data_IF_956805334684
#
_entry.id   IF_956805334684
#
_cell.length_a   1.000
_cell.length_b   1.000
_cell.length_c   1.000
_cell.angle_alpha   90.00
_cell.angle_beta   90.00
_cell.angle_gamma   90.00
#
_symmetry.space_group_name_H-M   'P 1'
#
loop_
_entity.id
_entity.type
_entity.pdbx_description
1 polymer ?
#
# COMPACT_ATOMS: atom_id res chain seq x y z
N UNK A 1 -25.08 -12.08 5.05
CA UNK A 1 -24.35 -11.52 6.72
C UNK A 1 -23.49 -12.02 7.27
N UNK A 2 -22.45 -13.19 6.44
CA UNK A 2 -20.85 -12.84 6.97
C UNK A 2 -20.28 -12.38 6.56
N UNK A 3 -20.45 -11.38 5.16
CA UNK A 3 -19.54 -10.80 4.50
C UNK A 3 -19.42 -8.94 5.33
N UNK A 4 -20.37 -9.14 6.00
CA UNK A 4 -20.63 -7.96 6.92
C UNK A 4 -19.78 -7.94 8.33
N UNK A 5 -19.74 -9.13 8.75
CA UNK A 5 -18.93 -9.65 10.00
C UNK A 5 -17.33 -9.48 9.62
N UNK A 6 -16.89 -9.74 7.52
CA UNK A 6 -15.52 -9.61 7.33
C UNK A 6 -15.26 -8.62 7.41
N UNK A 7 -16.26 -7.66 7.14
CA UNK A 7 -15.75 -6.24 6.98
C UNK A 7 -15.49 -5.31 8.45
N UNK A 8 -16.73 -5.91 9.31
CA UNK A 8 -16.21 -5.27 10.79
C UNK A 8 -15.25 -6.05 11.66
N UNK A 9 -14.77 -6.90 11.02
CA UNK A 9 -13.04 -8.17 12.23
C UNK A 9 -12.32 -6.74 11.38
N UNK A 10 -12.15 -6.67 10.04
CA UNK A 10 -10.81 -5.57 9.05
C UNK A 10 -11.14 -4.15 9.88
N UNK A 11 -12.33 -3.81 10.39
CA UNK A 11 -12.13 -2.38 10.86
C UNK A 11 -11.55 -2.35 12.18
N UNK A 12 -11.25 -3.53 13.19
CA UNK A 12 -10.08 -3.48 14.02
C UNK A 12 -9.16 -3.20 14.19
N UNK A 13 -8.25 -3.42 12.86
CA UNK A 13 -6.81 -3.91 12.95
C UNK A 13 -6.33 -2.19 11.56
N UNK A 14 -7.15 -1.61 11.04
CA UNK A 14 -6.81 -0.16 10.20
C UNK A 14 -6.04 0.55 11.33
N UNK A 15 -6.13 0.94 12.48
CA UNK A 15 -5.93 1.74 13.07
C UNK A 15 -4.46 2.26 13.90
N UNK A 16 -3.44 1.70 12.68
CA UNK A 16 -2.29 2.06 13.07
C UNK A 16 -1.78 3.27 12.17
N UNK A 17 -2.67 4.37 12.21
CA UNK A 17 -2.08 5.74 12.36
C UNK A 17 -1.20 5.36 13.41
N UNK A 18 -0.05 6.00 12.98
CA UNK A 18 1.25 6.20 14.51
C UNK A 18 0.97 8.14 14.15
N UNK A 19 -0.21 8.36 14.86
CA UNK A 19 -0.43 9.66 15.48
C UNK A 19 0.76 10.47 16.24
N UNK A 20 1.59 11.18 15.24
CA UNK A 20 2.21 12.80 15.86
C UNK A 20 0.09 13.66 15.81
N UNK A 21 1.04 13.99 17.12
CA UNK A 21 0.15 15.49 17.42
C UNK A 21 -0.67 16.69 16.69
N UNK A 22 -1.74 16.68 16.91
CA UNK A 22 -2.55 17.65 15.93
C UNK A 22 -2.47 18.96 16.43
N UNK A 23 -2.18 19.91 15.86
CA UNK A 23 -2.56 21.39 15.66
C UNK A 23 -2.52 21.74 14.10
N UNK A 24 -4.54 22.75 14.43
CA UNK A 24 -5.00 23.24 13.57
C UNK A 24 -4.37 24.39 12.72
N UNK A 25 -4.06 24.00 11.29
CA UNK A 25 -3.57 25.07 10.62
C UNK A 25 -4.35 25.39 9.61
N UNK A 26 -4.59 26.79 9.14
CA UNK A 26 -5.63 27.46 8.14
C UNK A 26 -6.02 26.46 7.39
N UNK A 27 -6.63 26.37 6.42
CA UNK A 27 -6.49 25.81 5.03
C UNK A 27 -6.62 27.02 3.78
N UNK A 28 -5.64 26.77 3.20
CA UNK A 28 -5.01 27.81 2.02
C UNK A 28 -5.78 26.50 1.24
N UNK A 29 -6.22 27.50 -0.13
CA UNK A 29 -7.11 27.02 -1.23
C UNK A 29 -6.13 25.25 -2.00
N UNK A 30 -4.84 25.23 -1.58
CA UNK A 30 -4.23 23.97 -1.72
C UNK A 30 -4.88 22.71 -1.83
N UNK A 31 -4.82 22.05 -3.14
CA UNK A 31 -5.24 20.45 -3.23
C UNK A 31 -4.11 19.72 -2.70
N UNK A 32 -4.70 18.63 -1.65
CA UNK A 32 -3.98 18.35 -1.02
C UNK A 32 -4.07 17.00 -1.85
N UNK A 33 -2.58 16.58 -1.92
CA UNK A 33 -1.63 15.36 -2.95
C UNK A 33 -1.97 14.52 -2.12
N UNK A 34 -2.58 13.23 -2.70
CA UNK A 34 -2.94 12.19 -2.08
C UNK A 34 -2.38 10.58 -2.34
N UNK A 35 -1.35 9.86 -1.45
CA UNK A 35 -0.86 8.77 -2.18
C UNK A 35 -1.95 7.66 -1.67
N UNK A 36 -2.40 6.95 -2.44
CA UNK A 36 -2.96 5.37 -2.13
C UNK A 36 -1.87 4.54 -2.09
N UNK A 37 -1.47 3.66 -1.38
CA UNK A 37 -0.66 2.60 -1.01
C UNK A 37 -1.58 1.35 -0.59
N UNK A 38 -0.83 0.32 -0.90
CA UNK A 38 -0.99 -1.13 0.03
C UNK A 38 -0.05 -1.06 1.49
N UNK A 39 -0.79 -1.75 2.23
CA UNK A 39 0.00 -2.02 3.97
C UNK A 39 1.37 -2.97 3.12
N UNK A 40 1.69 -3.10 1.90
CA UNK A 40 3.29 -3.54 1.83
C UNK A 40 4.25 -3.28 1.98
N UNK A 41 5.54 -3.11 2.69
CA UNK A 41 6.29 -2.75 3.86
C UNK A 41 7.16 -1.59 2.55
N UNK A 42 7.64 -2.56 1.36
CA UNK A 42 8.93 -1.63 0.41
C UNK A 42 7.91 -0.60 0.03
N UNK A 43 6.91 -0.93 -1.00
CA UNK A 43 5.95 0.28 -1.12
C UNK A 43 5.73 1.52 -0.31
N UNK A 44 4.81 0.92 0.89
CA UNK A 44 4.80 1.90 2.30
C UNK A 44 5.72 2.68 2.47
N UNK A 45 6.97 1.63 2.69
CA UNK A 45 8.03 2.91 3.27
C UNK A 45 8.80 4.04 2.22
N UNK A 46 8.12 3.79 0.58
CA UNK A 46 8.53 4.79 -0.43
C UNK A 46 7.10 5.94 -0.23
N UNK A 47 5.94 5.46 0.06
CA UNK A 47 4.53 6.50 0.24
C UNK A 47 5.61 7.30 1.49
N UNK A 48 5.81 6.39 2.31
CA UNK A 48 5.92 7.45 3.77
C UNK A 48 7.07 8.41 3.54
N UNK A 49 8.12 7.66 2.51
CA UNK A 49 9.68 8.73 2.47
C UNK A 49 8.81 9.90 1.37
N UNK A 50 8.40 9.83 0.31
CA UNK A 50 7.81 11.13 -0.49
C UNK A 50 6.41 12.02 0.22
N UNK A 51 6.13 11.24 1.31
CA UNK A 51 4.85 12.44 2.24
C UNK A 51 5.47 12.88 3.32
N UNK A 52 6.61 12.33 3.44
CA UNK A 52 8.01 13.54 4.79
C UNK A 52 8.42 14.64 3.47
N UNK A 53 8.41 14.64 2.46
CA UNK A 53 9.09 15.53 1.66
C UNK A 53 8.12 16.41 1.31
N UNK A 54 6.83 16.18 1.15
CA UNK A 54 6.10 16.85 -0.01
C UNK A 54 4.78 16.95 0.89
N UNK A 55 4.86 16.67 2.13
CA UNK A 55 3.05 16.85 3.00
C UNK A 55 2.16 16.22 2.52
N UNK A 56 2.20 14.89 1.50
CA UNK A 56 1.21 14.26 0.49
C UNK A 56 0.65 13.60 1.93
N UNK A 57 -0.89 13.75 1.99
CA UNK A 57 -1.45 12.79 2.62
C UNK A 57 -1.40 10.78 2.45
N UNK A 58 -0.73 9.89 3.00
CA UNK A 58 -1.07 8.57 2.71
C UNK A 58 -1.98 8.07 3.18
N UNK A 59 -2.75 7.19 2.27
CA UNK A 59 -4.17 6.58 2.67
C UNK A 59 -3.32 5.45 2.18
N UNK A 60 -3.69 3.95 3.43
CA UNK A 60 -3.16 2.34 3.03
C UNK A 60 -4.32 1.65 2.40
N UNK A 61 -4.32 0.60 2.15
CA UNK A 61 -5.14 -0.54 1.89
C UNK A 61 -3.88 -1.83 2.28
N UNK A 62 -5.00 -2.43 2.60
CA UNK A 62 -4.41 -4.39 2.04
C UNK A 62 -4.49 -4.14 1.18
N UNK A 63 -3.01 -5.02 0.60
CA UNK A 63 -2.44 -5.67 -0.01
C UNK A 63 -3.37 -6.63 -1.30
N UNK A 64 -3.62 -6.27 -2.29
CA UNK A 64 -4.41 -7.00 -3.05
C UNK A 64 -6.09 -7.35 -2.95
N UNK A 65 -6.50 -6.61 -1.66
CA UNK A 65 -7.91 -6.45 -1.46
C UNK A 65 -8.37 -4.91 -1.19
N UNK A 66 -9.89 -5.11 -2.15
CA UNK A 66 -10.39 -4.44 -2.32
C UNK A 66 -11.83 -3.62 -1.31
N UNK A 67 -11.70 -2.35 -0.68
CA UNK A 67 -12.45 -2.31 0.58
C UNK A 67 -13.23 -0.90 -0.06
N UNK A 68 -14.55 -1.08 0.32
CA UNK A 68 -15.24 0.15 -0.03
C UNK A 68 -14.67 1.71 0.27
N UNK A 69 -14.50 1.66 1.53
CA UNK A 69 -14.42 2.98 2.55
C UNK A 69 -13.00 3.78 2.33
N UNK A 70 -12.15 2.82 1.45
CA UNK A 70 -10.99 3.31 1.26
C UNK A 70 -10.80 4.67 0.15
N UNK A 71 -12.05 4.49 -1.25
CA UNK A 71 -12.40 5.76 -2.16
C UNK A 71 -13.06 6.36 -1.14
N UNK A 72 -13.99 6.76 -0.24
CA UNK A 72 -14.84 7.59 0.94
C UNK A 72 -13.70 8.07 1.10
N UNK A 73 -12.53 7.30 1.70
CA UNK A 73 -11.40 8.38 2.76
C UNK A 73 -10.63 9.19 2.12
N UNK A 74 -9.90 9.04 0.58
CA UNK A 74 -9.94 9.91 -0.44
C UNK A 74 -10.28 10.98 -0.58
N UNK A 75 -11.49 10.62 -1.14
CA UNK A 75 -12.61 11.58 -1.07
C UNK A 75 -12.93 12.85 0.17
N UNK A 76 -12.64 12.19 1.10
CA UNK A 76 -12.53 13.36 2.60
C UNK A 76 -11.49 13.90 2.44
N UNK A 77 -10.27 14.28 1.70
CA UNK A 77 -9.71 14.80 1.45
C UNK A 77 -9.94 15.78 0.31
N UNK A 78 -10.30 15.50 -1.04
CA UNK A 78 -10.93 15.97 -1.73
C UNK A 78 -9.65 16.22 -2.59
N UNK A 79 -8.89 15.39 -3.03
CA UNK A 79 -7.60 15.75 -4.18
C UNK A 79 -8.22 16.20 -5.49
N UNK A 80 -7.23 16.59 -6.38
CA UNK A 80 -7.57 16.60 -7.70
C UNK A 80 -6.48 15.64 -8.25
N UNK A 81 -5.57 15.02 -7.80
CA UNK A 81 -4.55 13.92 -8.01
C UNK A 81 -4.22 13.03 -7.33
N UNK A 82 -4.24 11.76 -7.06
CA UNK A 82 -4.22 10.91 -6.59
C UNK A 82 -2.87 9.68 -7.46
N UNK A 83 -1.73 9.85 -6.45
CA UNK A 83 -0.70 9.02 -6.61
C UNK A 83 -1.02 7.45 -6.43
N UNK A 84 -1.01 6.35 -6.72
CA UNK A 84 -1.00 5.44 -6.45
C UNK A 84 0.45 4.68 -6.41
N UNK A 85 0.79 4.11 -5.50
CA UNK A 85 2.43 3.39 -5.42
C UNK A 85 1.75 1.92 -5.47
N UNK A 86 2.79 1.05 -6.16
CA UNK A 86 2.57 -0.38 -5.94
C UNK A 86 1.47 -0.48 -7.54
N UNK A 87 1.84 -1.92 -7.70
CA UNK A 87 1.30 -2.85 -8.71
C UNK A 87 -0.87 -3.03 -8.79
N UNK A 88 -1.21 -3.55 -10.10
CA UNK A 88 -2.39 -4.25 -9.80
C UNK A 88 -2.48 -5.25 -8.74
N UNK A 89 -1.62 -6.15 -8.31
CA UNK A 89 -1.78 -7.21 -7.77
C UNK A 89 -1.64 -6.38 -5.83
N UNK A 90 -1.16 -5.41 -6.07
CA UNK A 90 -0.62 -4.27 -4.65
C UNK A 90 -2.20 -3.88 -4.20
N UNK A 91 -2.09 -2.51 -5.42
CA UNK A 91 -3.64 -2.39 -4.46
C UNK A 91 -4.53 -2.24 -6.59
N UNK A 92 -5.07 -2.92 -6.02
CA UNK A 92 -6.20 -3.45 -6.99
C UNK A 92 -6.57 -1.72 -7.80
N UNK A 93 -7.07 -2.63 -9.21
CA UNK A 93 -7.87 -1.42 -10.37
C UNK A 93 -8.89 -1.10 -10.11
N UNK A 94 -9.98 -1.90 -9.26
CA UNK A 94 -11.24 -0.85 -8.41
C UNK A 94 -11.02 0.42 -7.97
N UNK A 95 -9.90 0.98 -7.43
CA UNK A 95 -9.78 2.15 -6.68
C UNK A 95 -9.49 2.76 -8.12
N UNK A 96 -8.75 2.56 -9.05
CA UNK A 96 -8.58 3.53 -10.33
C UNK A 96 -10.07 3.47 -10.83
N UNK A 97 -10.88 2.93 -11.35
CA UNK A 97 -12.10 2.91 -11.63
C UNK A 97 -13.00 3.65 -10.58
N UNK A 98 -12.76 3.27 -9.39
CA UNK A 98 -13.89 4.40 -8.39
C UNK A 98 -13.08 5.79 -8.55
N UNK A 99 -11.95 6.43 -8.24
CA UNK A 99 -11.29 7.75 -8.39
C UNK A 99 -11.99 8.32 -9.79
N UNK A 100 -11.03 7.58 -10.65
CA UNK A 100 -11.69 8.25 -12.28
C UNK A 100 -12.86 8.33 -12.56
N UNK A 101 -13.64 7.66 -12.26
CA UNK A 101 -15.36 8.13 -12.09
C UNK A 101 -15.50 8.96 -10.96
N UNK A 102 -14.98 9.32 -10.14
CA UNK A 102 -15.13 11.23 -9.55
C UNK A 102 -14.95 12.25 -10.08
N UNK A 103 -13.85 11.61 -11.13
CA UNK A 103 -12.96 12.71 -12.13
C UNK A 103 -11.73 13.18 -11.08
N UNK A 104 -11.00 12.64 -10.23
CA UNK A 104 -9.77 12.52 -10.05
C UNK A 104 -8.93 12.01 -10.68
N UNK A 105 -7.90 12.58 -11.26
CA UNK A 105 -6.69 12.42 -11.73
C UNK A 105 -5.82 11.36 -10.92
N UNK A 106 -5.89 9.70 -11.63
CA UNK A 106 -5.00 8.74 -11.18
C UNK A 106 -3.49 8.91 -11.73
N UNK A 107 -2.75 8.40 -11.20
CA UNK A 107 -1.36 8.54 -11.83
C UNK A 107 -0.50 7.03 -10.74
N UNK A 108 -0.11 5.52 -11.44
CA UNK A 108 0.07 4.73 -11.08
C UNK A 108 1.55 4.68 -11.19
N UNK A 109 2.50 4.75 -9.90
CA UNK A 109 4.04 4.50 -10.15
C UNK A 109 4.08 3.05 -9.45
N UNK A 110 4.69 2.45 -10.56
CA UNK A 110 4.61 1.12 -9.99
C UNK A 110 5.46 0.47 -11.05
N UNK A 111 6.00 -1.30 -10.77
CA UNK A 111 7.02 -1.82 -11.79
C UNK A 111 6.28 -3.52 -11.90
N UNK A 112 6.95 -4.12 -12.40
CA UNK A 112 6.48 -5.93 -12.22
C UNK A 112 6.76 -6.36 -10.40
N UNK A 113 7.44 -5.72 -9.68
CA UNK A 113 8.16 -6.18 -8.94
C UNK A 113 8.76 -5.17 -7.96
N UNK A 114 8.59 -5.24 -6.44
CA UNK A 114 9.00 -4.14 -5.83
C UNK A 114 10.19 -3.61 -5.99
N UNK A 115 11.21 -3.86 -6.80
CA UNK A 115 12.48 -3.61 -7.34
C UNK A 115 12.11 -2.21 -8.45
N UNK A 116 11.40 -2.89 -9.20
CA UNK A 116 10.88 -2.05 -10.53
C UNK A 116 10.16 -0.60 -9.51
N UNK A 117 9.13 -1.24 -8.77
CA UNK A 117 8.35 -0.31 -8.84
C UNK A 117 9.36 0.93 -7.53
N UNK A 118 10.26 0.82 -6.94
CA UNK A 118 11.24 1.63 -6.35
C UNK A 118 11.98 2.61 -7.40
N UNK A 119 12.73 1.99 -8.45
CA UNK A 119 13.29 2.52 -9.64
C UNK A 119 12.01 3.71 -10.03
N UNK A 120 10.59 3.67 -10.42
CA UNK A 120 9.42 3.95 -11.16
C UNK A 120 9.13 5.03 -10.32
N UNK A 121 9.06 5.11 -8.60
CA UNK A 121 8.99 6.06 -7.97
C UNK A 121 9.74 6.79 -7.84
N UNK A 122 11.23 6.43 -7.87
CA UNK A 122 12.48 7.60 -7.76
C UNK A 122 12.39 8.45 -8.99
N UNK A 123 12.45 7.75 -9.87
CA UNK A 123 12.34 8.41 -11.70
C UNK A 123 11.14 10.00 -11.92
N UNK A 124 9.98 9.53 -11.33
CA UNK A 124 9.07 10.01 -11.01
C UNK A 124 8.62 11.05 -9.99
N UNK A 125 9.00 10.56 -9.11
CA UNK A 125 9.28 11.43 -7.92
C UNK A 125 10.33 13.16 -8.28
N UNK A 126 11.42 12.39 -9.08
CA UNK A 126 12.80 13.42 -9.66
C UNK A 126 11.80 14.25 -10.84
N UNK A 127 11.48 13.91 -11.47
CA UNK A 127 10.72 14.26 -12.82
C UNK A 127 9.22 14.95 -12.86
N UNK A 128 8.27 14.09 -11.56
CA UNK A 128 7.20 14.94 -11.46
C UNK A 128 7.04 15.90 -10.37
N UNK A 129 7.43 15.60 -9.44
CA UNK A 129 7.53 15.90 -8.23
C UNK A 129 9.20 17.39 -7.82
N UNK A 130 9.78 17.17 -8.75
CA UNK A 130 10.83 17.57 -9.10
C UNK A 130 11.68 18.02 -7.99
N UNK A 131 11.96 16.77 -6.86
CA UNK A 131 12.56 16.62 -6.19
C UNK A 131 13.91 16.55 -5.92
N UNK A 132 14.48 16.64 -5.68
CA UNK A 132 16.56 16.74 -5.60
C UNK A 132 16.85 15.96 -4.46
N UNK A 133 17.59 14.66 -4.86
CA UNK A 133 18.16 13.56 -3.57
C UNK A 133 19.46 14.54 -3.44
N UNK A 134 19.81 14.58 -1.97
CA UNK A 134 21.40 14.43 -2.30
C UNK A 134 22.11 13.32 -2.48
N UNK A 135 23.24 13.69 -2.53
CA UNK A 135 24.37 12.23 -3.33
C UNK A 135 24.89 11.30 -2.49
N UNK A 136 23.90 11.04 -1.54
CA UNK A 136 23.36 9.65 -0.93
C UNK A 136 22.71 8.87 -1.24
N UNK A 137 23.20 7.82 -1.45
CA UNK A 137 22.06 6.19 -1.25
C UNK A 137 22.00 5.46 -0.35
N UNK A 138 21.34 4.93 0.01
CA UNK A 138 20.92 3.88 0.71
C UNK A 138 20.43 2.39 0.04
N UNK A 139 21.28 1.66 0.45
CA UNK A 139 21.09 0.19 -0.58
C UNK A 139 20.40 -0.50 0.46
N UNK A 140 19.39 -1.40 0.42
CA UNK A 140 18.59 -2.33 1.69
C UNK A 140 18.16 -3.72 0.63
N UNK A 141 18.54 -4.68 0.66
CA UNK A 141 17.85 -5.41 0.30
C UNK A 141 15.89 -5.68 0.46
N UNK A 142 15.65 -5.60 -0.61
CA UNK A 142 13.97 -5.17 -0.72
C UNK A 142 12.90 -6.26 0.10
N UNK A 143 13.37 -7.27 0.38
CA UNK A 143 12.78 -8.33 1.55
C UNK A 143 13.05 -8.17 2.58
N UNK A 144 13.54 -7.36 3.06
CA UNK A 144 14.13 -7.75 4.72
C UNK A 144 13.08 -5.81 5.18
N UNK A 145 11.80 -6.19 5.68
CA UNK A 145 10.89 -5.06 6.46
C UNK A 145 11.88 -4.37 7.84
N UNK A 146 12.82 -4.81 8.48
CA UNK A 146 13.18 -3.97 9.14
C UNK A 146 14.82 -3.26 8.87
N UNK A 147 15.05 -3.87 7.49
CA UNK A 147 16.23 -3.06 6.91
C UNK A 147 15.65 -2.14 6.13
N UNK A 148 14.81 -2.21 5.34
CA UNK A 148 13.57 -0.75 5.10
C UNK A 148 13.32 0.00 5.93
N UNK A 149 12.77 -0.02 7.40
CA UNK A 149 12.76 1.00 7.92
C UNK A 149 13.72 1.75 8.51
N UNK A 150 14.82 0.89 8.79
CA UNK A 150 16.21 1.49 8.96
C UNK A 150 16.83 2.64 7.61
N UNK A 151 16.32 2.05 6.39
CA UNK A 151 17.15 2.45 5.48
C UNK A 151 15.84 3.60 5.32
N UNK A 152 14.60 3.82 5.48
CA UNK A 152 13.61 4.81 5.56
C UNK A 152 14.23 5.83 6.37
N UNK A 153 14.28 5.65 7.79
CA UNK A 153 15.12 6.78 8.41
C UNK A 153 16.09 7.53 8.30
N UNK A 154 16.90 6.73 8.11
CA UNK A 154 18.28 7.07 7.37
C UNK A 154 18.38 7.77 5.88
N UNK A 155 17.74 7.41 5.10
CA UNK A 155 17.36 8.52 4.14
C UNK A 155 16.98 9.97 4.04
N UNK A 156 16.04 9.75 4.97
CA UNK A 156 15.35 10.71 5.59
C UNK A 156 15.72 11.92 6.57
N UNK A 157 16.78 11.58 7.23
CA UNK A 157 18.34 11.82 7.86
C UNK A 157 19.23 12.98 6.96
N UNK A 158 19.13 12.25 5.47
CA UNK A 158 20.20 12.74 4.67
C UNK A 158 19.92 12.98 2.95
N UNK A 159 18.50 13.06 3.42
CA UNK A 159 18.02 13.54 1.92
C UNK A 159 18.14 12.83 0.92
N UNK A 160 18.54 11.34 1.01
CA UNK A 160 19.11 10.27 0.26
C UNK A 160 18.19 9.01 -0.18
N UNK A 161 18.79 8.78 -1.65
CA UNK A 161 17.86 7.76 -2.56
C UNK A 161 17.99 6.29 -2.09
N UNK A 162 16.39 5.67 -1.61
CA UNK A 162 16.15 4.46 -1.41
C UNK A 162 16.23 4.01 -2.39
N UNK A 163 17.52 2.16 -2.34
CA UNK A 163 17.41 1.92 -3.51
C UNK A 163 17.27 -0.10 -2.89
N UNK A 164 16.24 -0.32 -3.50
CA UNK A 164 16.03 -1.74 -3.11
C UNK A 164 16.83 -2.62 -4.05
N UNK A 165 17.14 -3.76 -3.35
CA UNK A 165 18.12 -4.82 -3.94
C UNK A 165 18.06 -6.10 -3.85
N UNK A 166 17.84 -7.23 -4.24
CA UNK A 166 18.34 -8.78 -4.56
C UNK A 166 19.59 -9.25 -4.69
N UNK A 167 19.08 -10.94 -4.69
CA UNK A 167 20.73 -11.68 -4.89
C UNK A 167 21.04 -11.51 -6.59
N UNK A 168 19.68 -10.84 -7.36
CA UNK A 168 20.47 -10.76 -8.71
C UNK A 168 20.39 -9.71 -8.80
N UNK A 169 20.18 -8.64 -8.37
CA UNK A 169 20.44 -7.09 -8.76
C UNK A 169 21.66 -6.43 -8.81
N UNK A 170 22.24 -5.60 -9.78
CA UNK A 170 23.07 -4.88 -10.43
C UNK A 170 23.04 -3.93 -9.71
N UNK A 171 23.75 -3.57 -9.06
CA UNK A 171 23.86 -1.86 -8.17
C UNK A 171 24.31 -0.82 -9.16
N UNK A 172 25.10 -1.46 -9.42
CA UNK A 172 25.79 -0.59 -11.03
C UNK A 172 25.15 -0.03 -11.86
N UNK A 173 24.73 -1.29 -12.73
CA UNK A 173 23.75 -0.83 -13.71
C UNK A 173 22.56 -0.39 -13.67
N UNK A 174 21.92 -0.33 -11.65
CA UNK A 174 20.72 0.31 -11.29
C UNK A 174 21.39 1.84 -11.27
N UNK A 175 22.19 2.16 -10.31
CA UNK A 175 22.87 3.23 -10.68
C UNK A 175 23.19 4.40 -12.08
N UNK A 176 23.77 3.39 -12.73
CA UNK A 176 23.93 4.03 -14.26
C UNK A 176 22.28 3.96 -15.17
N UNK A 177 21.44 3.49 -14.96
CA UNK A 177 20.31 3.78 -15.78
C UNK A 177 19.54 4.80 -15.22
N UNK A 178 19.68 4.92 -13.82
CA UNK A 178 19.05 6.43 -13.28
C UNK A 178 20.26 7.66 -13.19
N UNK A 179 20.88 7.67 -13.62
CA UNK A 179 22.38 8.47 -13.76
C UNK A 179 22.74 8.94 -12.46
N UNK A 180 22.90 8.16 -11.46
CA UNK A 180 23.32 8.43 -9.92
C UNK A 180 24.90 8.03 -9.89
N UNK A 181 25.13 9.76 -9.34
CA UNK A 181 27.14 9.50 -9.13
C UNK A 181 26.85 10.07 -7.24
N UNK A 182 26.74 8.89 -6.84
CA UNK A 182 26.31 8.92 -5.15
C UNK A 182 27.92 9.52 -4.62
N UNK A 183 27.91 10.44 -3.82
CA UNK A 183 29.37 10.40 -3.36
C UNK A 183 29.40 9.30 -1.89
N UNK A 184 28.21 9.03 -1.06
CA UNK A 184 28.08 8.16 -0.20
C UNK A 184 26.77 6.93 -0.28
N UNK A 185 27.26 6.09 0.15
CA UNK A 185 26.91 4.74 -0.36
C UNK A 185 26.56 4.19 1.12
N UNK A 186 25.34 3.84 1.36
CA UNK A 186 25.38 2.89 2.79
C UNK A 186 24.39 2.12 2.68
N UNK A 187 25.01 0.90 2.92
CA UNK A 187 24.18 -0.91 2.54
C UNK A 187 24.08 -1.22 4.11
N UNK A 188 22.68 -1.07 3.95
CA UNK A 188 21.84 -2.10 5.16
C UNK A 188 21.95 -3.41 4.85
N UNK A 189 22.50 -3.98 6.28
CA UNK A 189 22.46 -5.41 6.33
C UNK A 189 21.97 -5.72 7.67
N UNK A 190 20.83 -6.87 6.86
CA UNK A 190 20.55 -7.98 8.52
C UNK A 190 21.21 -9.29 8.56
N UNK A 191 20.62 -9.86 9.40
CA UNK A 191 21.14 -11.66 9.94
C UNK A 191 20.67 -12.46 8.56
N UNK A 192 19.63 -11.69 8.31
CA UNK A 192 19.13 -12.87 7.09
C UNK A 192 19.08 -12.74 6.05
N UNK A 193 19.25 -11.25 5.96
CA UNK A 193 19.79 -11.14 4.28
C UNK A 193 21.31 -10.76 4.12
N UNK A 194 22.12 -10.74 4.81
CA UNK A 194 23.16 -10.79 4.67
C UNK A 194 24.17 -11.30 3.57
N UNK A 195 23.88 -12.14 3.39
CA UNK A 195 24.25 -12.56 1.62
C UNK A 195 23.80 -11.90 0.70
N UNK A 196 22.88 -11.39 0.66
CA UNK A 196 22.43 -9.70 -0.62
C UNK A 196 23.40 -9.24 0.02
N UNK A 197 23.12 -8.56 1.11
CA UNK A 197 24.08 -6.70 1.35
C UNK A 197 25.70 -7.41 1.06
N UNK A 198 26.44 -8.50 1.10
CA UNK A 198 27.68 -8.88 0.86
C UNK A 198 27.96 -8.92 -0.93
N UNK A 199 27.51 -9.73 -1.38
CA UNK A 199 27.39 -9.74 -2.70
C UNK A 199 27.14 -7.92 -3.38
N UNK A 200 26.44 -6.86 -3.03
CA UNK A 200 26.28 -6.00 -3.32
C UNK A 200 27.68 -5.39 -2.82
N UNK A 201 28.52 -5.06 -1.69
CA UNK A 201 29.45 -4.82 -1.18
C UNK A 201 31.01 -5.45 -2.40
N UNK A 202 30.76 -6.63 -2.58
CA UNK A 202 31.10 -7.35 -3.64
C UNK A 202 31.18 -6.49 -5.06
N UNK A 203 29.97 -6.35 -5.52
CA UNK A 203 30.25 -5.37 -6.79
C UNK A 203 30.35 -4.20 -6.81
N UNK A 204 30.04 -3.22 -5.62
CA UNK A 204 30.45 -1.84 -5.30
C UNK A 204 32.52 -2.20 -5.63
N UNK A 205 32.65 -2.70 -5.22
CA UNK A 205 34.41 -3.11 -4.92
C UNK A 205 34.92 -3.26 -6.39
N UNK A 206 34.47 -4.16 -7.30
CA UNK A 206 34.77 -4.55 -8.37
C UNK A 206 34.19 -3.63 -9.53
N UNK A 207 32.81 -3.42 -9.33
CA UNK A 207 32.66 -1.67 -10.00
C UNK A 207 32.57 -0.69 -9.75
N UNK A 208 34.13 -0.29 -9.69
CA UNK A 208 34.50 1.20 -9.17
C UNK A 208 33.62 2.10 -10.59
N UNK A 209 32.59 2.63 -10.28
CA UNK A 209 32.57 3.95 -10.95
C UNK A 209 33.76 4.74 -11.70
N UNK A 210 34.09 4.90 -12.80
CA UNK A 210 34.61 5.27 -13.40
C UNK A 210 36.12 6.14 -12.54
N UNK A 211 37.25 5.62 -12.41
CA UNK A 211 38.48 6.10 -11.47
C UNK A 211 38.58 7.42 -11.12
N UNK A 212 37.32 8.43 -11.58
CA UNK A 212 37.74 9.57 -11.65
C UNK A 212 36.18 10.42 -10.64
N UNK A 213 35.38 9.65 -10.44
CA UNK A 213 34.59 9.86 -9.05
C UNK A 213 34.46 8.93 -8.04
N UNK A 214 35.19 8.75 -6.86
CA UNK A 214 35.50 8.06 -5.69
C UNK A 214 34.13 8.16 -4.51
N UNK A 215 33.15 7.39 -4.02
CA UNK A 215 32.24 7.28 -3.42
C UNK A 215 32.66 6.68 -2.14
N UNK A 216 32.36 6.91 -0.88
CA UNK A 216 32.64 5.97 -0.15
C UNK A 216 31.30 4.76 0.63
N UNK A 217 31.86 3.77 1.00
CA UNK A 217 30.89 2.71 1.31
C UNK A 217 31.08 2.46 2.60
N UNK A 218 29.82 2.87 3.40
CA UNK A 218 29.66 2.29 4.57
C UNK A 218 28.41 0.90 4.97
N UNK A 219 28.86 0.23 6.05
CA UNK A 219 27.88 -0.80 6.31
C UNK A 219 27.12 -0.70 7.74
N UNK A 220 25.52 -1.16 7.86
CA UNK A 220 24.96 -0.52 8.72
C UNK A 220 24.20 -1.77 9.22
N UNK A 221 24.60 -2.36 10.49
CA UNK A 221 23.63 -3.88 10.93
C UNK A 221 22.41 -3.54 11.65
N UNK A 222 21.23 -4.10 11.21
CA UNK A 222 19.95 -4.01 11.80
C UNK A 222 20.00 -5.24 12.60
N UNK A 223 19.66 -4.57 13.84
CA UNK A 223 19.46 -5.58 14.91
C UNK A 223 18.02 -5.80 15.06
N UNK A 224 17.93 -7.41 15.35
CA UNK A 224 16.67 -8.01 15.20
C UNK A 224 16.22 -8.09 16.54
N UNK A 225 15.56 -6.89 17.36
CA UNK A 225 15.13 -7.28 18.52
C UNK A 225 14.48 -8.47 18.73
N UNK A 226 13.33 -8.67 19.89
CA UNK A 226 12.59 -9.22 20.28
C UNK A 226 11.17 -8.08 19.61
N UNK A 227 11.34 -6.66 19.58
CA UNK A 227 10.21 -6.05 19.42
C UNK A 227 9.96 -6.26 18.03
N UNK A 228 11.22 -6.34 17.19
CA UNK A 228 11.31 -6.90 15.49
C UNK A 228 10.28 -7.77 15.23
N UNK A 229 11.09 -8.76 15.50
CA UNK A 229 10.62 -10.46 15.72
C UNK A 229 9.11 -10.58 16.22
N UNK A 230 8.62 -9.88 17.16
CA UNK A 230 7.35 -9.81 17.52
C UNK A 230 6.46 -8.95 16.46
N UNK A 231 6.64 -8.12 16.01
CA UNK A 231 6.38 -6.95 15.05
C UNK A 231 6.05 -8.22 13.39
N UNK A 232 6.84 -8.48 13.29
CA UNK A 232 7.02 -9.37 12.34
C UNK A 232 5.93 -10.75 12.26
N UNK A 233 5.77 -11.51 13.32
CA UNK A 233 5.03 -12.51 13.94
C UNK A 233 3.34 -12.23 13.58
N UNK A 234 3.36 -11.03 14.20
CA UNK A 234 2.05 -10.34 14.22
C UNK A 234 1.42 -9.99 12.78
N UNK A 235 2.37 -9.36 11.83
CA UNK A 235 2.04 -9.29 9.74
C UNK A 235 2.35 -10.63 9.33
N UNK A 236 2.93 -11.56 10.27
CA UNK A 236 2.79 -13.28 9.32
C UNK A 236 1.38 -13.75 9.29
N UNK A 237 1.02 -13.40 10.75
CA UNK A 237 -0.67 -13.72 11.42
C UNK A 237 -1.67 -13.34 10.73
N UNK A 238 -1.38 -11.60 10.54
CA UNK A 238 -2.61 -11.00 10.16
C UNK A 238 -2.38 -11.70 8.15
N UNK A 239 -1.74 -11.79 7.54
CA UNK A 239 -1.60 -11.80 6.19
C UNK A 239 -2.47 -13.73 6.27
N UNK A 240 -1.84 -14.07 7.16
CA UNK A 240 -2.26 -15.82 7.20
C UNK A 240 -3.69 -15.78 7.25
N UNK A 241 -4.69 -14.64 8.14
CA UNK A 241 -5.67 -14.68 8.35
C UNK A 241 -6.45 -14.00 7.22
N UNK A 242 -6.01 -12.89 6.70
CA UNK A 242 -6.65 -12.61 5.63
C UNK A 242 -6.03 -13.54 4.36
N UNK A 243 -5.53 -14.46 4.56
CA UNK A 243 -5.43 -14.97 3.32
C UNK A 243 -6.98 -16.44 3.17
N UNK A 244 -6.69 -17.21 4.85
CA UNK A 244 -7.96 -18.01 5.26
C UNK A 244 -9.10 -16.75 4.81
N UNK A 245 -9.69 -15.85 5.37
CA UNK A 245 -10.62 -15.24 4.89
C UNK A 245 -11.29 -15.19 3.57
N UNK A 246 -10.18 -14.56 2.73
CA UNK A 246 -10.53 -14.91 1.12
C UNK A 246 -10.82 -16.04 0.10
N UNK A 247 -10.12 -16.93 0.82
CA UNK A 247 -10.01 -18.54 0.72
C UNK A 247 -11.63 -18.97 0.87
N UNK A 248 -11.80 -18.74 2.04
CA UNK A 248 -13.71 -18.96 2.50
C UNK A 248 -14.60 -18.43 1.79
N UNK A 249 -14.12 -17.30 0.84
CA UNK A 249 -15.43 -16.76 -0.18
C UNK A 249 -15.28 -17.08 -1.45
N UNK A 250 -14.36 -17.57 -2.00
CA UNK A 250 -13.84 -17.99 -3.51
C UNK A 250 -14.27 -19.62 -3.73
N UNK A 251 -14.74 -19.96 -4.67
CA UNK A 251 -14.20 -21.11 -4.71
C UNK A 251 -13.34 -21.30 -6.61
N UNK A 252 -12.11 -21.82 -6.18
CA UNK A 252 -11.08 -21.85 -6.72
C UNK A 252 -10.91 -23.70 -8.01
N UNK A 253 -10.51 -23.21 -9.08
CA UNK A 253 -10.32 -24.34 -9.75
C UNK A 253 -9.07 -25.52 -9.22
N UNK A 254 -9.48 -26.80 -9.22
CA UNK A 254 -8.39 -27.66 -8.55
C UNK A 254 -7.35 -27.94 -8.45
N UNK A 255 -6.53 -27.23 -9.57
CA UNK A 255 -5.02 -27.00 -9.23
C UNK A 255 -4.97 -25.87 -8.73
N UNK A 256 -5.33 -24.56 -8.45
CA UNK A 256 -5.31 -23.87 -7.89
C UNK A 256 -5.60 -23.57 -6.03
N UNK A 257 -6.83 -24.67 -6.27
CA UNK A 257 -7.19 -25.00 -4.85
C UNK A 257 -6.34 -25.89 -4.18
N UNK A 258 -5.69 -26.67 -4.56
CA UNK A 258 -4.43 -27.75 -4.21
C UNK A 258 -3.15 -26.47 -3.89
N UNK A 259 -2.99 -25.80 -4.70
CA UNK A 259 -1.52 -25.13 -4.30
C UNK A 259 -1.65 -23.96 -3.60
N UNK A 260 -2.81 -23.00 -3.53
CA UNK A 260 -3.18 -22.23 -2.38
C UNK A 260 -3.75 -23.00 -0.57
N UNK A 261 -4.09 -23.94 -0.71
CA UNK A 261 -4.26 -25.03 0.31
C UNK A 261 -2.57 -25.40 0.70
N UNK A 262 -1.56 -25.70 0.37
CA UNK A 262 -0.28 -26.33 -0.12
C UNK A 262 0.31 -24.95 0.84
N UNK A 263 0.23 -23.63 0.22
CA UNK A 263 1.03 -22.46 0.63
C UNK A 263 0.38 -22.23 1.71
N UNK A 264 -0.90 -21.94 2.25
CA UNK A 264 -1.08 -21.58 3.23
C UNK A 264 -0.85 -22.90 4.53
N UNK A 265 -0.77 -23.81 4.62
CA UNK A 265 -0.42 -24.51 5.56
C UNK A 265 1.14 -24.84 5.22
N UNK A 266 2.01 -24.53 4.71
CA UNK A 266 3.21 -23.78 4.47
C UNK A 266 3.70 -22.41 5.76
N UNK A 267 2.71 -21.65 5.35
CA UNK A 267 2.23 -20.26 5.91
C UNK A 267 2.59 -21.00 7.52
N UNK A 268 1.15 -21.44 7.79
CA UNK A 268 1.15 -21.86 9.16
C UNK A 268 2.02 -22.54 10.12
N UNK A 269 2.41 -23.23 9.32
CA UNK A 269 3.98 -23.73 10.13
C UNK A 269 5.39 -23.25 10.08
N UNK A 270 5.48 -22.39 8.69
CA UNK A 270 6.64 -20.99 8.86
C UNK A 270 6.03 -20.11 10.39
N UNK A 271 4.76 -19.88 10.66
CA UNK A 271 4.53 -18.71 11.64
C UNK A 271 4.90 -19.79 13.13
N UNK A 272 4.13 -20.78 13.03
CA UNK A 272 4.00 -21.91 14.47
C UNK A 272 5.79 -22.25 14.63
N UNK A 273 6.70 -22.07 13.85
CA UNK A 273 8.02 -21.96 14.15
C UNK A 273 8.65 -20.58 14.40
N UNK A 274 8.62 -19.67 14.00
CA UNK A 274 8.19 -18.13 14.36
C UNK A 274 8.14 -18.36 15.57
N UNK A 275 6.74 -18.65 16.19
CA UNK A 275 6.72 -18.13 17.57
C UNK A 275 7.18 -19.60 18.71
N UNK A 276 7.57 -20.56 18.10
CA UNK A 276 8.53 -21.54 18.97
C UNK A 276 10.14 -20.52 19.03
N UNK A 277 10.83 -20.42 18.04
CA UNK A 277 12.13 -19.74 18.07
C UNK A 277 11.58 -18.12 18.58
N UNK A 278 10.79 -17.69 19.06
CA UNK A 278 10.23 -16.12 19.80
C UNK A 278 10.97 -16.56 21.13
N UNK A 279 9.94 -17.71 21.34
CA UNK A 279 9.71 -18.27 22.90
C UNK A 279 11.46 -18.70 23.49
N UNK A 280 11.98 -19.15 22.49
CA UNK A 280 13.48 -19.70 23.03
C UNK A 280 14.10 -18.49 22.77
N UNK A 281 13.86 -17.00 22.58
CA UNK A 281 14.85 -15.58 22.36
C UNK A 281 15.18 -16.07 21.22
N UNK A 282 15.29 -16.77 20.20
CA UNK A 282 16.30 -16.67 18.67
C UNK A 282 15.25 -16.30 17.89
N UNK A 283 15.53 -14.40 18.32
CA UNK A 283 15.03 -13.01 17.54
C UNK A 283 15.15 -13.56 15.84
N UNK A 284 16.27 -13.49 15.58
CA UNK A 284 16.89 -13.75 14.24
C UNK A 284 16.03 -14.68 13.16
N UNK A 285 16.12 -15.84 13.88
CA UNK A 285 15.37 -17.20 13.40
C UNK A 285 13.66 -16.89 13.34
N UNK A 286 13.09 -16.26 14.46
CA UNK A 286 11.61 -15.84 14.69
C UNK A 286 11.47 -15.26 13.68
N UNK A 287 11.98 -14.00 13.53
CA UNK A 287 11.80 -13.15 12.48
C UNK A 287 11.86 -13.31 10.78
N UNK A 288 12.93 -14.39 10.66
CA UNK A 288 13.43 -15.30 8.95
C UNK A 288 11.94 -15.98 9.28
N UNK A 289 11.55 -16.61 9.69
CA UNK A 289 10.30 -17.49 9.93
C UNK A 289 8.66 -16.87 9.92
N UNK A 290 8.87 -15.77 10.35
CA UNK A 290 7.72 -14.86 9.88
C UNK A 290 7.72 -14.36 8.53
N UNK A 291 8.55 -13.71 8.53
CA UNK A 291 9.21 -13.56 6.79
C UNK A 291 8.36 -14.05 5.92
N UNK A 292 9.17 -15.35 6.00
CA UNK A 292 8.62 -16.36 5.52
C UNK A 292 6.92 -16.75 5.42
N UNK A 293 6.37 -16.85 6.53
CA UNK A 293 5.14 -16.90 6.83
C UNK A 293 4.61 -15.87 5.49
N UNK A 294 4.87 -14.75 6.33
CA UNK A 294 3.84 -13.80 5.24
C UNK A 294 3.79 -13.50 4.08
N UNK A 295 5.08 -14.08 3.58
CA UNK A 295 5.32 -14.35 1.98
C UNK A 295 4.49 -15.34 0.96
N UNK A 296 4.15 -16.50 1.90
CA UNK A 296 3.05 -17.61 1.81
C UNK A 296 1.89 -17.19 1.53
N UNK A 297 1.28 -16.39 2.67
CA UNK A 297 -0.11 -16.01 2.62
C UNK A 297 -0.06 -15.12 1.90
N UNK A 298 0.63 -13.72 1.45
CA UNK A 298 0.31 -13.07 -0.10
C UNK A 298 0.73 -13.93 -1.14
N UNK A 299 1.21 -15.08 -1.34
CA UNK A 299 1.03 -16.00 -2.53
C UNK A 299 -0.44 -16.32 -2.66
N UNK A 300 -1.33 -16.97 -1.45
CA UNK A 300 -2.51 -17.47 -1.07
C UNK A 300 -3.31 -16.15 -1.30
N UNK A 301 -2.95 -14.83 -1.24
CA UNK A 301 -3.83 -13.62 -1.05
C UNK A 301 -4.15 -13.52 -2.79
N UNK A 302 -3.16 -13.31 -3.29
CA UNK A 302 -2.96 -13.13 -4.93
C UNK A 302 -3.93 -14.04 -6.02
N UNK A 303 -3.70 -15.44 -5.47
CA UNK A 303 -4.55 -16.56 -6.16
C UNK A 303 -5.72 -16.13 -5.73
N UNK A 304 -6.54 -16.08 -4.62
CA UNK A 304 -7.80 -15.82 -3.80
C UNK A 304 -8.23 -14.18 -4.51
N UNK A 305 -8.03 -13.74 -4.12
CA UNK A 305 -8.56 -11.77 -5.21
C UNK A 305 -8.25 -12.21 -6.51
N UNK A 306 -7.29 -12.78 -7.40
CA UNK A 306 -8.00 -12.53 -8.41
C UNK A 306 -9.06 -13.80 -8.82
N UNK A 307 -9.53 -14.91 -7.91
CA UNK A 307 -10.58 -15.56 -8.46
C UNK A 307 -12.03 -14.71 -7.79
N UNK A 308 -11.69 -14.10 -7.12
CA UNK A 308 -12.89 -13.01 -6.42
C UNK A 308 -13.29 -11.73 -7.24
N UNK A 309 -12.10 -10.71 -7.73
CA UNK A 309 -12.45 -10.20 -9.03
C UNK A 309 -12.98 -10.81 -10.29
N UNK A 310 -13.26 -11.74 -10.83
CA UNK A 310 -13.24 -12.60 -11.95
C UNK A 310 -14.88 -12.49 -11.41
N UNK A 311 -15.30 -13.22 -10.15
CA UNK A 311 -16.99 -13.42 -9.54
C UNK A 311 -17.29 -12.00 -9.84
N UNK A 312 -16.66 -11.08 -9.27
CA UNK A 312 -17.33 -9.37 -9.26
C UNK A 312 -17.48 -9.48 -10.43
N UNK A 313 -16.72 -9.16 -11.47
CA UNK A 313 -16.87 -8.68 -12.98
C UNK A 313 -17.88 -9.61 -13.50
N UNK A 314 -18.23 -10.90 -13.31
CA UNK A 314 -19.36 -11.47 -14.05
C UNK A 314 -20.39 -11.79 -13.22
N UNK A 315 -20.78 -11.35 -11.70
CA UNK A 315 -22.15 -11.08 -11.44
C UNK A 315 -22.87 -9.56 -11.27
N UNK A 316 -23.20 -9.63 -11.85
CA UNK A 316 -24.14 -8.10 -11.63
C UNK A 316 -24.34 -7.75 -10.22
N UNK A 317 -25.38 -8.44 -9.43
CA UNK A 317 -25.47 -8.51 -8.69
C UNK A 317 -24.98 -8.01 -7.24
N UNK A 318 -23.65 -8.94 -7.38
CA UNK A 318 -22.58 -8.99 -6.36
C UNK A 318 -21.69 -7.62 -6.70
N UNK A 319 -21.65 -7.20 -7.84
CA UNK A 319 -20.83 -6.30 -8.17
C UNK A 319 -21.79 -4.92 -7.77
N UNK A 320 -23.38 -4.92 -7.55
CA UNK A 320 -24.47 -3.79 -7.16
C UNK A 320 -24.05 -3.72 -5.97
N UNK A 321 -24.15 -4.74 -4.95
CA UNK A 321 -23.75 -5.25 -3.66
C UNK A 321 -22.82 -4.69 -3.24
N UNK A 322 -21.45 -4.64 -3.56
CA UNK A 322 -20.50 -3.79 -3.49
C UNK A 322 -20.34 -2.14 -3.65
N UNK A 323 -21.03 -1.81 -5.00
CA UNK A 323 -20.58 -0.50 -5.21
C UNK A 323 -21.93 0.00 -4.60
N UNK A 324 -23.31 -0.52 -3.99
CA UNK A 324 -23.88 -0.31 -2.48
C UNK A 324 -23.36 0.29 -1.54
N UNK A 325 -22.44 -0.41 -1.18
CA UNK A 325 -21.21 -0.08 -0.08
C UNK A 325 -20.53 1.13 0.05
N UNK A 326 -19.83 1.16 -1.24
CA UNK A 326 -19.03 1.92 -1.53
C UNK A 326 -19.73 3.75 -1.69
N UNK A 327 -21.31 3.42 -2.11
CA UNK A 327 -21.72 4.65 -2.14
C UNK A 327 -22.40 5.30 -0.74
N UNK A 328 -22.55 4.14 -0.08
CA UNK A 328 -22.82 4.36 1.60
C UNK A 328 -22.02 4.78 2.06
N UNK A 329 -20.15 4.88 1.59
CA UNK A 329 -19.46 5.02 2.67
C UNK A 329 -19.42 6.50 1.97
N UNK A 330 -19.32 7.02 0.57
CA UNK A 330 -18.82 8.07 0.24
C UNK A 330 -19.97 9.55 0.19
N UNK A 331 -21.45 9.13 0.23
CA UNK A 331 -22.48 9.47 0.97
C UNK A 331 -22.40 10.38 2.14
N UNK A 332 -21.74 9.72 2.94
CA UNK A 332 -21.72 9.96 4.69
C UNK A 332 -20.19 10.62 4.42
N UNK A 333 -19.22 10.81 3.58
CA UNK A 333 -18.38 12.07 3.51
C UNK A 333 -19.04 13.66 3.00
N UNK A 334 -19.78 13.22 1.82
CA UNK A 334 -20.67 14.76 1.31
C UNK A 334 -21.52 15.15 3.04
N UNK A 335 -22.56 14.08 3.47
CA UNK A 335 -23.38 14.34 4.36
C UNK A 335 -22.58 15.01 5.67
N UNK A 336 -20.79 14.58 5.89
CA UNK A 336 -20.29 15.28 7.01
C UNK A 336 -19.89 16.96 6.48
N UNK A 337 -20.08 17.17 5.38
CA UNK A 337 -19.38 18.40 4.87
C UNK A 337 -20.52 19.49 4.61
N UNK A 338 -21.86 19.01 5.13
CA UNK A 338 -22.77 19.88 4.87
C UNK A 338 -23.31 19.96 3.68
N UNK A 339 -23.43 18.60 2.85
CA UNK A 339 -23.83 18.64 1.04
C UNK A 339 -25.32 17.98 1.54
N UNK A 340 -25.89 18.39 0.56
CA UNK A 340 -27.44 18.01 0.89
C UNK A 340 -27.50 16.71 -0.09
N UNK A 341 -27.57 15.36 0.46
CA UNK A 341 -27.89 14.49 -0.27
C UNK A 341 -28.94 13.46 -0.23
N UNK A 342 -30.38 13.99 0.01
CA UNK A 342 -31.20 13.49 0.13
C UNK A 342 -31.42 12.64 -1.50
N UNK A 343 -31.56 13.25 -2.26
CA UNK A 343 -32.05 12.65 -3.27
C UNK A 343 -30.65 11.18 -3.73
N UNK A 344 -29.77 11.19 -3.21
CA UNK A 344 -28.35 10.09 -3.55
C UNK A 344 -29.36 8.88 -2.14
N UNK A 345 -29.67 9.83 -1.05
CA UNK A 345 -30.38 8.78 0.12
C UNK A 345 -31.76 7.86 -0.55
N UNK A 346 -32.43 8.45 -1.09
CA UNK A 346 -33.54 8.13 -1.93
C UNK A 346 -33.49 6.40 -3.19
N UNK A 347 -32.27 7.20 -3.79
CA UNK A 347 -31.85 6.29 -4.75
C UNK A 347 -30.94 5.05 -4.32
N UNK A 348 -30.97 5.32 -2.79
CA UNK A 348 -29.62 4.07 -2.51
C UNK A 348 -30.79 3.61 -2.03
N UNK A 349 -31.77 3.60 -1.13
CA UNK A 349 -32.95 2.79 -0.79
C UNK A 349 -33.63 2.32 -2.28
N UNK A 350 -34.36 2.85 -3.28
CA UNK A 350 -34.71 2.63 -4.36
C UNK A 350 -33.36 1.26 -4.90
N UNK A 351 -31.97 1.42 -4.66
CA UNK A 351 -31.54 -0.19 -4.86
C UNK A 351 -31.31 -0.77 -4.53
N UNK A 352 -31.66 -0.63 -2.80
CA UNK A 352 -31.55 -1.84 -2.41
C UNK A 352 -32.66 -2.96 -2.28
N UNK A 353 -33.56 -2.24 -2.24
CA UNK A 353 -35.23 -3.05 -3.21
C UNK A 353 -35.06 -3.72 -4.45
N UNK A 354 -34.18 -2.96 -5.55
CA UNK A 354 -33.78 -3.77 -6.75
C UNK A 354 -32.71 -5.22 -6.44
N UNK A 355 -32.08 -4.66 -5.72
CA UNK A 355 -30.93 -5.50 -5.51
C UNK A 355 -31.51 -6.70 -4.51
N UNK A 356 -32.63 -6.52 -3.46
CA UNK A 356 -33.47 -7.90 -2.70
C UNK A 356 -34.32 -8.61 -3.70
N UNK A 357 -35.13 -7.73 -4.75
CA UNK A 357 -35.73 -8.38 -5.69
C UNK A 357 -34.84 -9.08 -7.11
N UNK A 358 -33.62 -8.78 -6.90
CA UNK A 358 -32.86 -9.31 -8.16
C UNK A 358 -33.08 -9.10 -9.19
N UNK A 359 -34.12 -7.97 -9.53
CA UNK A 359 -33.83 -6.77 -10.57
C UNK A 359 -32.63 -6.03 -11.26
N UNK A 360 -32.15 -7.11 -11.69
CA UNK A 360 -30.73 -6.56 -12.35
C UNK A 360 -30.76 -5.23 -13.93
N UNK A 361 -31.99 -5.21 -14.64
CA UNK A 361 -32.01 -4.07 -14.97
C UNK A 361 -32.36 -2.68 -14.06
N UNK A 362 -33.30 -2.70 -13.47
CA UNK A 362 -33.38 -1.28 -12.83
C UNK A 362 -32.27 -1.30 -11.39
N UNK A 363 -31.14 -2.13 -11.00
CA UNK A 363 -30.42 -1.94 -10.32
C UNK A 363 -29.29 -1.60 -10.76
N UNK A 364 -28.78 -2.07 -12.36
CA UNK A 364 -28.03 -1.22 -13.58
C UNK A 364 -28.27 0.36 -13.58
N UNK A 365 -29.59 0.72 -13.96
CA UNK A 365 -29.94 2.22 -14.37
C UNK A 365 -29.64 3.02 -12.38
N UNK A 366 -29.96 2.27 -11.93
CA UNK A 366 -30.40 3.17 -10.55
C UNK A 366 -28.15 3.62 -10.30
N UNK A 367 -27.49 2.62 -10.18
CA UNK A 367 -26.35 2.73 -10.17
C UNK A 367 -25.81 3.61 -10.85
N UNK A 368 -26.15 3.76 -12.15
CA UNK A 368 -25.46 4.70 -13.37
C UNK A 368 -26.21 5.86 -13.06
N UNK A 369 -27.18 6.30 -12.73
CA UNK A 369 -27.97 7.36 -11.86
C UNK A 369 -26.82 7.77 -10.78
N UNK A 370 -26.91 7.02 -9.67
CA UNK A 370 -26.24 7.40 -8.42
C UNK A 370 -24.92 7.72 -8.81
N UNK A 371 -24.03 7.10 -9.48
CA UNK A 371 -22.69 7.38 -9.53
C UNK A 371 -22.74 8.92 -10.22
N UNK A 372 -23.37 9.16 -11.65
CA UNK A 372 -23.54 10.46 -11.79
C UNK A 372 -24.01 11.96 -10.84
N UNK A 373 -24.94 11.62 -10.45
CA UNK A 373 -25.22 12.25 -9.17
C UNK A 373 -24.51 12.21 -7.90
N UNK A 374 -23.66 11.44 -7.99
CA UNK A 374 -22.53 12.28 -6.58
C UNK A 374 -21.18 12.29 -6.97
N UNK A 375 -21.02 12.02 -8.26
CA UNK A 375 -19.82 12.69 -9.27
C UNK A 375 -19.97 14.32 -9.15
N UNK A 376 -21.51 14.53 -9.85
CA UNK A 376 -21.58 16.26 -9.35
C UNK A 376 -21.32 16.74 -8.29
N UNK A 377 -22.61 15.98 -6.87
CA UNK A 377 -22.26 16.69 -5.86
C UNK A 377 -21.03 16.88 -5.01
N UNK A 378 -20.09 15.45 -5.24
CA UNK A 378 -18.97 15.62 -5.04
C UNK A 378 -17.66 16.89 -5.74
N UNK A 379 -18.12 17.34 -7.24
CA UNK A 379 -16.69 18.01 -7.99
C UNK A 379 -17.81 19.63 -7.13
N UNK A 380 -19.05 19.69 -7.17
CA UNK A 380 -19.27 21.16 -6.32
C UNK A 380 -19.20 20.86 -5.39
N UNK A 381 -19.41 19.85 -4.19
CA UNK A 381 -19.21 20.42 -3.40
C UNK A 381 -17.80 20.24 -2.63
N UNK A 382 -16.45 20.07 -3.59
CA UNK A 382 -15.23 19.89 -3.23
C UNK A 382 -14.76 20.91 -2.26
N UNK A 383 -15.21 22.36 -2.19
CA UNK A 383 -14.60 23.46 -1.70
C UNK A 383 -15.20 23.34 -0.09
N UNK A 384 -16.82 23.23 0.21
CA UNK A 384 -16.96 22.60 1.26
C UNK A 384 -16.28 21.56 2.06
N UNK A 385 -16.07 20.26 1.34
CA UNK A 385 -14.76 19.31 1.71
C UNK A 385 -13.72 20.18 2.53
N UNK A 386 -12.96 20.60 1.47
CA UNK A 386 -11.69 21.26 2.06
C UNK A 386 -11.66 22.27 3.02
N UNK A 387 -13.32 22.77 3.57
CA UNK A 387 -13.10 23.28 4.56
C UNK A 387 -13.36 22.83 5.82
N UNK A 388 -13.83 21.34 5.58
CA UNK A 388 -13.92 20.33 7.06
C UNK A 388 -13.06 19.46 7.06
N UNK A 389 -11.93 19.74 6.11
CA UNK A 389 -10.66 18.28 5.87
C UNK A 389 -9.55 18.30 7.10
N UNK A 390 -9.02 17.37 7.66
CA UNK A 390 -8.21 17.53 8.65
C UNK A 390 -7.09 16.83 7.54
N UNK A 391 -5.86 17.82 7.65
CA UNK A 391 -4.60 17.37 6.77
C UNK A 391 -3.80 16.71 7.99
N UNK A 392 -2.98 16.07 7.77
CA UNK A 392 -1.28 15.11 8.68
C UNK A 392 -0.38 16.92 9.16
N UNK A 393 -0.22 16.63 10.27
CA UNK A 393 0.61 17.85 10.48
C UNK A 393 2.07 16.98 10.16
N UNK A 394 3.06 17.25 8.81
CA UNK A 394 4.21 16.97 8.40
C UNK A 394 5.16 18.04 9.39
N UNK A 395 5.51 17.66 10.27
CA UNK A 395 7.13 18.15 10.68
C UNK A 395 7.75 19.15 9.98
N UNK A 396 7.90 20.28 9.66
CA UNK A 396 8.49 20.83 8.91
C UNK A 396 10.24 20.39 9.03
N UNK A 397 11.21 20.27 8.30
CA UNK A 397 12.13 19.58 8.72
C UNK A 397 12.47 21.77 8.93
N UNK A 398 13.31 22.48 9.25
CA UNK A 398 13.96 23.55 9.43
C UNK A 398 14.76 23.94 8.25
#
# INVERSE_FOLDING_TARGET
MMWKKVIALLFGMMLITTTLAFGRVSAGETSATVILVSDNEADCALAEYLANLTGAVIITTAWGVYYPNVTAEIMSYAPDEVIIIGGPDAVVDQYVEDLEGLNITVERWWGRNRYETNLAVINNATVKLKIKFENSVIVVPGNDTAGIEVALRRALKVHGIIIFVNNSTDITQVMMKIQLRPKNITIIRSHVMKGVAERVRERLSEGAFDNETPFNVTEVEVNVTWEVALKAINMGEERITTAEELLANVTLPEQKEWLAEKMLNLAKKELERAKEAYDEGKYGRAYGQATAAKAHAEFVIRIASKEWNMKVKFDPMRRAEITLHRLEAQIKVLEKAGIDVSELENLVEQLKASIENNDVETASALLMKLESTLRELYMSGKPHIKGHRKLPVHGGAP
#
